data_IF_023282349807
#
_entry.id   IF_023282349807
#
_cell.length_a   1.000
_cell.length_b   1.000
_cell.length_c   1.000
_cell.angle_alpha   90.00
_cell.angle_beta   90.00
_cell.angle_gamma   90.00
#
_symmetry.space_group_name_H-M   'P 1'
#
loop_
_entity.id
_entity.type
_entity.pdbx_description
1 polymer ?
#
# COMPACT_ATOMS: atom_id res chain seq x y z
N UNK A 1 -3.40 -11.81 -18.10
CA UNK A 1 -3.32 -10.90 -16.72
C UNK A 1 -2.78 -12.10 -15.65
N UNK A 2 -1.64 -12.33 -15.33
CA UNK A 2 -1.58 -12.78 -14.00
C UNK A 2 -1.15 -12.18 -12.62
N UNK A 3 -2.15 -11.91 -11.84
CA UNK A 3 -1.91 -10.82 -10.83
C UNK A 3 -1.24 -12.06 -9.20
N UNK A 4 -0.07 -11.72 -8.78
CA UNK A 4 0.37 -12.53 -8.28
C UNK A 4 0.63 -11.28 -6.77
N UNK A 5 0.82 -11.74 -5.65
CA UNK A 5 1.16 -10.90 -4.36
C UNK A 5 2.29 -11.69 -4.04
N UNK A 6 3.67 -11.18 -4.25
CA UNK A 6 4.69 -11.81 -3.63
C UNK A 6 5.73 -11.40 -3.18
N UNK A 7 7.06 -11.70 -2.52
CA UNK A 7 7.72 -10.22 -1.95
C UNK A 7 9.04 -10.86 -2.81
N UNK A 8 9.66 -9.10 -2.88
CA UNK A 8 10.62 -9.26 -2.86
C UNK A 8 11.56 -9.51 -2.74
N UNK A 9 12.69 -10.46 -3.75
CA UNK A 9 14.16 -10.94 -2.95
C UNK A 9 15.35 -10.60 -3.66
N UNK A 10 16.55 -10.15 -3.01
CA UNK A 10 17.76 -9.79 -3.23
C UNK A 10 18.35 -11.30 -4.14
N UNK A 11 18.66 -11.30 -5.32
CA UNK A 11 19.13 -12.29 -6.16
C UNK A 11 20.55 -11.09 -6.54
N UNK A 12 21.95 -11.61 -5.83
CA UNK A 12 22.63 -10.94 -6.05
C UNK A 12 22.71 -9.46 -5.94
N UNK A 13 22.89 -8.30 -7.05
CA UNK A 13 22.62 -7.10 -7.39
C UNK A 13 21.60 -6.43 -7.65
N UNK A 14 20.43 -7.64 -7.53
CA UNK A 14 19.12 -7.16 -7.91
C UNK A 14 18.31 -7.48 -7.40
N UNK A 15 17.01 -7.08 -7.84
CA UNK A 15 15.85 -7.88 -6.78
C UNK A 15 15.00 -8.48 -8.01
N UNK A 16 14.61 -9.97 -7.48
CA UNK A 16 13.94 -10.53 -7.88
C UNK A 16 12.27 -10.54 -7.63
N UNK A 17 10.90 -10.92 -8.08
CA UNK A 17 9.87 -11.52 -7.65
C UNK A 17 9.61 -12.88 -7.88
N UNK A 18 9.44 -13.82 -6.86
CA UNK A 18 9.44 -14.83 -6.64
C UNK A 18 7.56 -15.17 -7.25
N UNK A 19 7.30 -15.47 -8.22
CA UNK A 19 6.44 -16.36 -8.63
C UNK A 19 6.13 -17.65 -8.44
N UNK A 20 5.18 -17.92 -8.26
CA UNK A 20 4.67 -19.49 -7.06
C UNK A 20 4.67 -20.76 -8.69
N UNK A 21 5.00 -21.61 -8.49
CA UNK A 21 4.69 -22.60 -9.51
C UNK A 21 3.23 -22.73 -9.95
N UNK A 22 3.05 -22.95 -8.98
CA UNK A 22 1.08 -22.85 -9.26
C UNK A 22 0.63 -21.80 -9.67
N UNK A 23 1.04 -20.98 -9.53
CA UNK A 23 0.21 -19.64 -10.27
C UNK A 23 0.69 -19.92 -11.81
N UNK A 24 1.57 -20.35 -12.48
CA UNK A 24 2.20 -20.42 -13.74
C UNK A 24 1.64 -21.73 -14.34
N UNK A 25 1.21 -22.93 -13.94
CA UNK A 25 1.15 -23.99 -14.28
C UNK A 25 0.27 -24.21 -15.24
N UNK A 26 -0.96 -23.44 -15.47
CA UNK A 26 -1.49 -23.04 -16.50
C UNK A 26 -0.91 -22.33 -17.55
N UNK A 27 -0.25 -22.22 -17.15
CA UNK A 27 0.67 -20.91 -19.04
C UNK A 27 2.01 -21.89 -19.31
N UNK A 28 2.10 -21.00 -20.69
CA UNK A 28 3.60 -21.64 -21.04
C UNK A 28 4.54 -21.09 -20.49
N UNK A 29 4.67 -20.00 -19.63
CA UNK A 29 5.57 -19.76 -19.27
C UNK A 29 6.99 -20.25 -18.52
N UNK A 30 8.36 -20.71 -19.17
CA UNK A 30 9.01 -21.53 -18.96
C UNK A 30 10.20 -20.84 -18.33
N UNK A 31 11.34 -21.32 -17.36
CA UNK A 31 12.20 -20.59 -16.97
C UNK A 31 13.41 -20.25 -18.28
N UNK A 32 13.32 -18.85 -17.72
CA UNK A 32 15.05 -17.89 -18.79
C UNK A 32 13.46 -17.43 -20.15
N UNK A 33 12.16 -17.24 -19.72
CA UNK A 33 11.90 -16.54 -20.72
C UNK A 33 11.94 -15.32 -20.40
N UNK A 34 12.25 -13.83 -21.71
CA UNK A 34 11.69 -12.75 -20.67
C UNK A 34 10.50 -12.58 -20.61
N UNK A 35 9.60 -11.19 -19.83
CA UNK A 35 8.71 -11.33 -19.03
C UNK A 35 8.13 -9.64 -18.62
N UNK A 36 7.30 -9.26 -19.05
CA UNK A 36 6.87 -7.66 -18.76
C UNK A 36 6.47 -8.03 -17.51
N UNK A 37 6.66 -7.12 -16.61
CA UNK A 37 6.34 -7.22 -15.17
C UNK A 37 5.84 -5.48 -14.61
N UNK A 38 4.54 -5.41 -14.38
CA UNK A 38 3.94 -3.76 -13.71
C UNK A 38 3.96 -4.07 -12.42
N UNK A 39 4.51 -3.19 -11.89
CA UNK A 39 5.14 -3.16 -10.66
C UNK A 39 4.25 -2.10 -9.95
N UNK A 40 3.23 -2.15 -9.27
CA UNK A 40 2.57 -1.46 -8.53
C UNK A 40 2.72 -1.10 -7.10
N UNK A 41 2.94 0.09 -6.80
CA UNK A 41 3.51 0.23 -5.27
C UNK A 41 2.11 0.61 -4.77
N UNK A 42 1.22 -0.17 -3.69
CA UNK A 42 0.30 0.13 -2.93
C UNK A 42 0.70 1.28 -1.96
N UNK A 43 0.71 2.37 -2.35
CA UNK A 43 0.71 3.69 -1.60
C UNK A 43 -0.12 3.25 -0.59
N UNK A 44 0.70 2.79 1.08
CA UNK A 44 -0.07 2.83 2.28
C UNK A 44 -0.07 4.33 2.30
N UNK A 45 -1.25 4.66 2.02
CA UNK A 45 -0.96 6.40 2.67
C UNK A 45 -1.36 6.19 3.77
N UNK A 46 -0.17 7.04 3.55
CA UNK A 46 0.65 7.47 5.31
C UNK A 46 -0.37 7.99 6.13
N UNK A 47 -0.93 7.30 6.78
CA UNK A 47 -1.93 7.79 8.15
C UNK A 47 -0.76 8.87 8.56
N UNK A 48 -0.02 8.35 8.77
CA UNK A 48 1.13 10.05 9.54
C UNK A 48 1.13 10.56 8.36
N UNK A 49 1.37 11.03 7.44
CA UNK A 49 1.56 12.51 6.79
C UNK A 49 0.13 13.31 6.58
N UNK A 50 -1.46 12.39 6.75
CA UNK A 50 -2.31 12.90 6.80
C UNK A 50 -2.68 13.69 8.53
N UNK A 51 -2.21 13.16 9.40
CA UNK A 51 -2.35 13.29 10.92
C UNK A 51 -0.93 14.14 11.53
N UNK A 52 -0.26 13.73 10.53
CA UNK A 52 1.00 14.37 11.01
C UNK A 52 1.83 16.28 10.68
N UNK A 53 0.88 16.57 9.57
CA UNK A 53 1.34 17.77 9.08
C UNK A 53 0.34 19.51 9.98
N UNK A 54 -0.34 18.80 10.99
CA UNK A 54 -1.06 19.96 12.06
C UNK A 54 -0.49 19.33 13.17
N UNK A 55 0.44 19.92 13.73
CA UNK A 55 -0.04 19.59 15.19
C UNK A 55 -1.36 20.63 15.52
N UNK A 56 -2.36 19.87 16.20
CA UNK A 56 -3.36 20.00 16.09
C UNK A 56 -3.23 21.13 17.71
N UNK A 57 -3.20 22.42 17.32
CA UNK A 57 -2.89 23.46 18.26
C UNK A 57 -4.26 23.70 19.21
N UNK A 58 -5.59 22.71 19.07
CA UNK A 58 -6.84 22.37 19.92
C UNK A 58 -6.46 21.30 20.46
N UNK A 59 -6.39 20.81 21.74
CA UNK A 59 -6.45 19.61 22.97
C UNK A 59 -7.56 18.58 22.02
N UNK A 60 -7.61 17.53 22.29
CA UNK A 60 -9.23 16.67 21.70
C UNK A 60 -10.33 17.28 22.46
N UNK A 61 -10.59 17.70 23.25
CA UNK A 61 -11.37 18.30 24.10
C UNK A 61 -11.89 19.61 23.44
N UNK A 62 -11.15 20.38 22.95
CA UNK A 62 -12.00 21.74 22.35
C UNK A 62 -12.61 21.21 21.17
N UNK A 63 -11.97 20.03 20.43
CA UNK A 63 -12.08 19.68 19.19
C UNK A 63 -13.74 18.70 19.91
N UNK A 64 -14.41 18.11 20.37
CA UNK A 64 -15.09 17.73 20.75
C UNK A 64 -16.34 18.84 21.36
N UNK A 65 -15.80 19.78 21.73
CA UNK A 65 -16.61 20.78 22.00
C UNK A 65 -17.31 21.48 21.25
N UNK A 66 -16.11 21.72 20.18
CA UNK A 66 -16.91 22.45 18.73
C UNK A 66 -18.02 21.58 18.01
N UNK A 67 -17.85 20.25 17.99
CA UNK A 67 -18.73 19.01 17.42
C UNK A 67 -19.95 19.34 17.99
N UNK A 68 -19.96 19.33 19.49
CA UNK A 68 -20.79 19.46 20.18
C UNK A 68 -21.61 21.03 20.23
N UNK A 69 -21.02 21.93 19.60
CA UNK A 69 -21.20 22.71 19.59
C UNK A 69 -22.50 23.20 18.58
N UNK A 70 -21.68 22.84 17.45
CA UNK A 70 -22.55 22.53 16.05
C UNK A 70 -23.83 21.66 15.75
N UNK A 71 -23.59 20.60 16.64
CA UNK A 71 -24.72 19.61 16.41
C UNK A 71 -25.99 19.95 17.62
N UNK A 72 -26.18 21.03 18.34
CA UNK A 72 -26.85 21.46 19.27
C UNK A 72 -27.32 22.76 18.87
N UNK A 73 -26.67 23.72 17.48
CA UNK A 73 -27.12 24.75 17.47
C UNK A 73 -27.75 24.68 15.74
N UNK A 74 -28.67 23.72 15.64
CA UNK A 74 -29.74 23.21 14.53
C UNK A 74 -31.26 23.44 15.23
#
# INVERSE_FOLDING_TARGET
>A
MIEVKTKLMKWGNSLGIIVPLSKIKNTNLIEGEEVTALIIQKNKGNLKRLFGARKFKKSTKEIMKEIDEELYSV
#
